data_IF_720997145660
#
_entry.id   IF_720997145660
#
_cell.length_a   1.000
_cell.length_b   1.000
_cell.length_c   1.000
_cell.angle_alpha   90.00
_cell.angle_beta   90.00
_cell.angle_gamma   90.00
#
_symmetry.space_group_name_H-M   'P 1'
#
loop_
_entity.id
_entity.type
_entity.pdbx_description
1 polymer ?
#
# COMPACT_ATOMS: atom_id res chain seq x y z
N UNK A 1 -2.11 -8.54 -3.09
CA UNK A 1 -0.85 -8.18 -2.83
C UNK A 1 -0.67 -9.62 -3.39
N UNK A 2 -1.09 -11.27 -3.23
CA UNK A 2 -0.51 -12.51 -3.76
C UNK A 2 -0.26 -11.97 -5.11
N UNK A 3 -0.95 -11.78 -6.16
CA UNK A 3 -0.39 -11.73 -7.74
C UNK A 3 1.21 -11.42 -7.96
N UNK A 4 1.47 -10.49 -7.09
CA UNK A 4 2.89 -9.14 -7.12
C UNK A 4 3.57 -10.74 -6.84
N UNK A 5 3.06 -11.99 -6.13
CA UNK A 5 4.64 -12.81 -5.55
C UNK A 5 4.91 -13.19 -6.87
N UNK A 6 4.13 -13.55 -8.04
CA UNK A 6 4.56 -14.69 -8.94
C UNK A 6 5.73 -13.84 -9.63
N UNK A 7 5.42 -12.30 -9.70
CA UNK A 7 6.12 -11.60 -10.67
C UNK A 7 7.56 -11.78 -10.50
N UNK A 8 8.76 -11.80 -11.58
CA UNK A 8 10.11 -12.46 -11.80
C UNK A 8 10.34 -11.10 -12.69
N UNK A 9 11.85 -11.27 -13.24
CA UNK A 9 12.83 -11.06 -14.09
C UNK A 9 12.23 -10.59 -15.60
N UNK A 10 11.61 -12.02 -15.90
CA UNK A 10 10.92 -12.33 -17.03
C UNK A 10 9.71 -12.08 -16.93
N UNK A 11 8.96 -11.39 -16.17
CA UNK A 11 7.24 -10.90 -16.55
C UNK A 11 7.43 -9.80 -17.56
N UNK A 12 6.35 -10.14 -18.55
CA UNK A 12 5.75 -8.89 -19.58
C UNK A 12 5.56 -7.72 -18.84
N UNK A 13 5.35 -6.57 -19.82
CA UNK A 13 4.70 -5.53 -19.48
C UNK A 13 3.62 -5.37 -19.27
N UNK A 14 2.86 -5.87 -19.86
CA UNK A 14 1.54 -6.46 -19.87
C UNK A 14 0.91 -7.04 -18.35
N UNK A 15 1.34 -8.25 -18.28
CA UNK A 15 1.27 -8.94 -17.14
C UNK A 15 1.55 -8.04 -15.64
N UNK A 16 2.35 -6.98 -15.12
CA UNK A 16 2.67 -6.36 -14.12
C UNK A 16 1.58 -5.17 -13.85
N UNK A 17 1.24 -4.41 -15.36
CA UNK A 17 0.43 -3.47 -15.85
C UNK A 17 -1.04 -4.07 -15.18
N UNK A 18 -1.59 -5.23 -15.88
CA UNK A 18 -2.65 -5.54 -15.53
C UNK A 18 -2.91 -6.02 -13.95
N UNK A 19 -1.81 -6.85 -13.24
CA UNK A 19 -1.75 -6.92 -11.75
C UNK A 19 -2.00 -5.45 -10.99
N UNK A 20 -1.38 -4.40 -11.18
CA UNK A 20 -1.41 -3.10 -10.73
C UNK A 20 -2.92 -2.51 -10.70
N UNK A 21 -3.91 -2.48 -11.76
CA UNK A 21 -4.89 -2.29 -12.22
C UNK A 21 -5.82 -2.99 -11.14
N UNK A 22 -5.90 -4.23 -11.20
CA UNK A 22 -6.76 -4.85 -10.09
C UNK A 22 -6.43 -4.65 -8.69
N UNK A 23 -5.16 -4.54 -8.03
CA UNK A 23 -4.74 -3.71 -7.29
C UNK A 23 -5.29 -2.54 -6.58
N UNK A 24 -5.02 -1.23 -7.90
CA UNK A 24 -5.71 0.23 -7.55
C UNK A 24 -7.21 -0.08 -7.68
N UNK A 25 -7.87 -1.08 -8.16
CA UNK A 25 -9.55 -1.26 -8.40
C UNK A 25 -9.62 -1.81 -6.40
N UNK A 26 -9.24 -2.47 -6.17
CA UNK A 26 -9.27 -2.93 -4.72
C UNK A 26 -8.94 -2.14 -3.48
N UNK A 27 -7.39 -1.16 -3.67
CA UNK A 27 -7.51 0.14 -2.57
C UNK A 27 -8.99 1.31 -2.93
N UNK A 28 -8.92 1.31 -4.58
CA UNK A 28 -10.34 2.06 -4.58
C UNK A 28 -11.58 1.88 -3.89
N UNK A 29 -11.75 0.92 -3.96
CA UNK A 29 -13.08 0.22 -3.51
C UNK A 29 -13.00 0.15 -1.54
N UNK A 30 -11.67 0.04 -1.01
CA UNK A 30 -11.81 0.25 0.35
C UNK A 30 -11.56 1.52 0.94
N UNK A 31 -10.88 2.67 -0.28
CA UNK A 31 -10.66 4.09 0.15
C UNK A 31 -12.18 4.37 0.52
N UNK A 32 -12.75 4.10 -0.66
CA UNK A 32 -14.07 4.88 -0.70
C UNK A 32 -15.27 4.51 0.54
N UNK A 33 -15.14 3.78 1.10
CA UNK A 33 -15.99 2.76 1.72
C UNK A 33 -15.51 3.10 3.08
N UNK A 34 -14.37 3.50 3.71
CA UNK A 34 -13.96 3.16 4.97
C UNK A 34 -14.70 4.51 5.84
N UNK A 35 -14.40 5.48 4.96
CA UNK A 35 -14.87 7.28 6.13
C UNK A 35 -16.26 6.92 6.21
N UNK A 36 -17.06 6.81 5.40
CA UNK A 36 -18.63 6.51 5.22
C UNK A 36 -19.05 5.67 6.35
N UNK A 37 -18.34 4.36 6.34
CA UNK A 37 -18.63 3.36 7.46
C UNK A 37 -18.83 3.91 8.91
N UNK A 38 -16.92 5.04 9.15
CA UNK A 38 -17.07 5.17 10.43
C UNK A 38 -18.31 6.52 10.60
N UNK A 39 -18.65 7.30 9.65
CA UNK A 39 -19.65 8.22 10.19
C UNK A 39 -20.69 7.73 9.89
N UNK A 40 -21.54 6.70 10.27
CA UNK A 40 -22.63 6.18 10.12
C UNK A 40 -23.37 6.15 11.32
N UNK A 41 -22.76 5.29 12.58
CA UNK A 41 -23.04 5.76 13.88
C UNK A 41 -22.98 7.09 14.65
N UNK A 42 -22.26 8.13 13.81
CA UNK A 42 -21.77 9.06 14.27
C UNK A 42 -22.99 10.91 14.26
N UNK A 43 -23.36 11.53 15.29
CA UNK A 43 -24.01 12.97 15.18
C UNK A 43 -23.08 13.27 14.38
N UNK A 44 -24.24 14.74 13.92
CA UNK A 44 -23.42 15.49 12.85
C UNK A 44 -22.24 16.24 13.18
N UNK A 45 -22.11 16.83 14.58
CA UNK A 45 -21.17 17.81 15.20
C UNK A 45 -19.77 17.11 15.49
N UNK A 46 -20.16 15.63 15.46
CA UNK A 46 -18.46 14.45 15.23
C UNK A 46 -18.10 14.20 14.15
N UNK A 47 -18.54 14.69 13.17
CA UNK A 47 -18.65 14.57 11.35
C UNK A 47 -16.92 15.30 11.14
N UNK A 48 -16.49 16.36 11.69
CA UNK A 48 -15.42 17.17 11.55
C UNK A 48 -14.39 16.30 12.20
N UNK A 49 -14.59 16.04 13.45
CA UNK A 49 -13.75 14.95 14.30
C UNK A 49 -13.31 13.91 13.84
N UNK A 50 -14.18 12.91 13.15
CA UNK A 50 -13.67 11.86 12.23
C UNK A 50 -13.80 11.75 11.61
N UNK A 51 -13.64 12.89 10.38
CA UNK A 51 -12.53 12.85 9.28
C UNK A 51 -11.02 13.50 9.92
N UNK A 52 -10.94 14.19 10.46
CA UNK A 52 -9.76 14.62 11.29
C UNK A 52 -8.72 12.96 12.19
N UNK A 53 -9.73 12.37 12.69
CA UNK A 53 -8.93 11.72 13.21
C UNK A 53 -9.03 9.93 12.08
N UNK A 54 -9.76 9.84 10.97
CA UNK A 54 -9.43 9.41 9.72
C UNK A 54 -8.30 9.67 9.44
N UNK A 55 -8.21 11.01 8.55
CA UNK A 55 -6.88 11.48 7.87
C UNK A 55 -5.41 11.30 8.56
N UNK A 56 -5.94 11.78 10.43
CA UNK A 56 -4.60 11.14 11.12
C UNK A 56 -4.17 9.80 10.69
N UNK A 57 -5.20 8.98 11.38
CA UNK A 57 -4.60 7.08 10.87
C UNK A 57 -4.23 6.58 9.42
N UNK A 58 -4.90 7.43 8.48
CA UNK A 58 -4.54 6.93 7.41
C UNK A 58 -3.12 7.71 7.15
N UNK A 59 -2.73 8.74 7.46
CA UNK A 59 -1.08 9.18 7.82
C UNK A 59 -0.65 8.58 8.23
N UNK A 60 -0.39 8.56 9.11
CA UNK A 60 0.21 7.11 9.91
C UNK A 60 0.48 6.09 9.05
N UNK A 61 -0.88 5.43 8.99
CA UNK A 61 -0.48 4.08 8.20
C UNK A 61 0.57 3.94 6.74
N UNK A 62 0.02 5.34 6.11
CA UNK A 62 1.10 5.57 4.68
C UNK A 62 2.13 5.61 5.57
N UNK A 63 2.89 6.41 6.17
CA UNK A 63 4.45 6.03 6.94
C UNK A 63 4.82 5.02 7.22
N UNK A 64 4.09 4.08 8.05
CA UNK A 64 4.39 2.61 8.39
C UNK A 64 4.19 1.85 6.89
N UNK A 65 3.62 2.45 5.99
CA UNK A 65 3.45 1.95 4.76
C UNK A 65 4.56 1.70 3.83
N UNK A 66 4.95 2.57 4.09
CA UNK A 66 6.96 2.52 3.39
C UNK A 66 8.05 2.08 4.22
N UNK A 67 7.72 2.62 5.51
CA UNK A 67 8.88 1.73 6.12
C UNK A 67 9.09 1.07 6.63
N UNK A 68 7.89 0.14 6.93
CA UNK A 68 8.08 -1.71 7.08
C UNK A 68 8.70 -2.30 5.52
N UNK A 69 8.17 -2.14 4.87
CA UNK A 69 8.60 -2.92 3.57
C UNK A 69 10.08 -2.55 2.87
N UNK A 70 10.52 -0.70 3.07
CA UNK A 70 11.65 -0.49 2.97
C UNK A 70 13.16 -1.02 4.18
N UNK A 71 12.42 -1.67 5.30
CA UNK A 71 13.22 -2.56 6.27
C UNK A 71 13.24 -3.76 6.07
N UNK A 72 12.41 -4.16 5.71
CA UNK A 72 12.32 -5.62 5.35
C UNK A 72 13.07 -5.87 3.95
N UNK A 73 13.10 -4.84 2.70
CA UNK A 73 13.46 -5.21 1.71
C UNK A 73 15.62 -5.25 1.36
N UNK A 74 15.64 -4.27 2.76
CA UNK A 74 16.94 -4.00 3.04
C UNK A 74 17.58 -5.10 3.38
N UNK A 75 17.16 -5.74 4.97
CA UNK A 75 17.28 -6.59 5.35
C UNK A 75 17.56 -7.86 4.69
N UNK A 76 16.37 -8.34 3.39
CA UNK A 76 16.61 -9.05 2.97
C UNK A 76 17.75 -9.16 1.64
N UNK A 77 17.87 -8.03 1.25
CA UNK A 77 18.39 -7.88 0.15
C UNK A 77 20.16 -7.43 0.68
N UNK A 78 20.20 -7.66 2.11
CA UNK A 78 21.77 -7.75 2.54
C UNK A 78 22.50 -9.32 2.69
N UNK A 79 21.37 -9.51 2.88
CA UNK A 79 21.34 -11.55 3.03
C UNK A 79 21.74 -12.11 1.76
N UNK A 80 20.98 -11.63 0.97
CA UNK A 80 21.15 -11.95 -0.63
C UNK A 80 22.27 -11.26 -1.44
N UNK A 81 22.67 -10.60 -0.92
CA UNK A 81 23.83 -9.67 -1.39
C UNK A 81 25.46 -10.24 -1.58
N UNK A 82 25.67 -11.12 -0.52
CA UNK A 82 26.50 -12.64 -0.58
C UNK A 82 26.28 -12.88 -1.89
N UNK A 83 25.41 -13.48 -2.50
CA UNK A 83 25.46 -13.62 -4.40
C UNK A 83 26.07 -12.69 -5.01
N UNK A 84 26.65 -11.49 -4.69
CA UNK A 84 27.37 -10.89 -5.68
C UNK A 84 28.82 -10.62 -5.81
N UNK A 85 29.29 -11.17 -6.40
CA UNK A 85 30.88 -11.39 -6.74
C UNK A 85 31.95 -10.13 -6.45
N UNK A 86 30.94 -8.95 -6.99
CA UNK A 86 32.10 -7.88 -7.40
C UNK A 86 31.78 -7.24 -5.88
N UNK A 87 32.80 -7.33 -5.15
CA UNK A 87 32.55 -6.72 -3.43
C UNK A 87 32.53 -5.31 -3.56
N UNK A 88 33.46 -4.39 -4.59
CA UNK A 88 32.95 -2.85 -4.64
C UNK A 88 31.60 -2.42 -4.80
N UNK A 89 30.77 -3.72 -5.98
CA UNK A 89 29.29 -3.37 -6.21
C UNK A 89 28.75 -3.67 -4.72
N UNK A 90 28.72 -4.92 -4.11
CA UNK A 90 28.20 -5.22 -3.07
C UNK A 90 28.13 -4.41 -1.81
N UNK A 91 29.58 -3.10 -1.85
CA UNK A 91 29.36 -2.55 -0.31
C UNK A 91 28.42 -1.31 -0.81
N UNK A 92 29.07 -1.10 -1.92
CA UNK A 92 27.91 0.06 -2.81
C UNK A 92 26.56 0.26 -2.27
N UNK A 93 26.01 -1.56 -2.16
CA UNK A 93 24.42 -1.57 -2.52
C UNK A 93 24.18 -1.79 -0.92
N UNK A 94 25.11 -2.09 0.01
CA UNK A 94 24.75 -2.74 1.22
C UNK A 94 24.42 -1.56 2.18
N UNK A 95 23.90 -1.61 3.75
CA UNK A 95 23.59 -0.69 4.86
C UNK A 95 22.54 0.00 4.06
N UNK A 96 21.74 -0.66 3.71
CA UNK A 96 20.04 -0.03 2.96
C UNK A 96 20.12 0.90 1.67
N UNK A 97 21.46 1.20 1.23
CA UNK A 97 21.85 1.64 -0.15
C UNK A 97 20.97 1.09 -1.35
N UNK A 98 20.29 -0.08 -1.04
CA UNK A 98 20.37 -0.82 -2.32
C UNK A 98 18.58 -0.57 -2.45
N UNK A 99 17.79 -0.40 -1.64
CA UNK A 99 16.69 0.81 -1.69
C UNK A 99 16.73 1.92 -2.11
N UNK A 100 17.72 2.43 -2.33
CA UNK A 100 17.78 3.98 -2.50
C UNK A 100 18.44 3.84 -4.09
N UNK A 101 18.98 3.35 -4.11
CA UNK A 101 20.05 3.15 -5.78
C UNK A 101 19.21 2.53 -6.72
N UNK A 102 18.18 1.68 -6.32
CA UNK A 102 17.22 0.60 -6.97
C UNK A 102 16.46 1.67 -8.41
N UNK A 103 17.65 1.50 -9.62
CA UNK A 103 17.40 2.41 -10.84
C UNK A 103 17.96 1.24 -11.91
N UNK A 104 16.91 1.43 -13.02
CA UNK A 104 17.45 0.97 -14.08
C UNK A 104 18.47 1.71 -14.97
N UNK A 105 18.77 2.76 -15.02
CA UNK A 105 20.82 3.08 -15.08
C UNK A 105 21.47 2.60 -14.49
N UNK A 106 21.66 1.97 -13.01
CA UNK A 106 22.30 1.36 -12.41
C UNK A 106 22.62 -0.11 -12.82
N UNK A 107 21.39 -0.94 -12.99
CA UNK A 107 21.18 -1.80 -13.53
C UNK A 107 21.46 -2.01 -14.76
N UNK A 108 21.46 -0.99 -15.93
CA UNK A 108 21.61 -1.18 -17.56
C UNK A 108 23.51 -1.01 -17.48
N UNK A 109 24.04 -0.29 -16.76
CA UNK A 109 25.31 -0.05 -16.44
C UNK A 109 26.38 -1.31 -16.10
N UNK A 110 25.85 -2.17 -15.65
CA UNK A 110 26.60 -3.28 -15.18
C UNK A 110 26.46 -4.64 -16.19
N UNK A 111 27.91 -4.73 -16.27
CA UNK A 111 28.26 -6.50 -17.21
C UNK A 111 27.83 -7.43 -16.71
N UNK A 112 27.80 -8.31 -17.45
CA UNK A 112 27.56 -10.04 -16.00
C UNK A 112 29.01 -10.82 -16.08
N UNK A 113 28.79 -11.45 -14.69
CA UNK A 113 27.70 -11.90 -14.15
C UNK A 113 27.03 -10.65 -13.44
N UNK A 114 28.18 -9.53 -12.84
CA UNK A 114 27.11 -9.01 -11.88
C UNK A 114 25.50 -8.44 -11.84
N UNK A 115 25.26 -7.90 -12.85
CA UNK A 115 23.89 -7.73 -13.71
C UNK A 115 23.12 -8.98 -13.25
N UNK A 116 23.30 -10.09 -13.67
CA UNK A 116 22.12 -10.87 -13.09
C UNK A 116 22.18 -11.23 -11.73
N UNK A 117 23.14 -11.25 -10.86
CA UNK A 117 23.29 -11.40 -9.30
C UNK A 117 22.79 -10.37 -8.74
N UNK A 118 23.06 -9.01 -9.04
CA UNK A 118 21.90 -7.82 -8.67
C UNK A 118 20.48 -7.84 -8.94
N UNK A 119 20.13 -8.45 -9.86
CA UNK A 119 18.97 -8.10 -10.47
C UNK A 119 18.13 -9.66 -9.38
N UNK A 120 19.14 -10.46 -8.99
CA UNK A 120 18.44 -11.88 -8.75
C UNK A 120 18.42 -11.35 -7.43
N UNK A 121 19.43 -10.72 -6.42
CA UNK A 121 18.92 -9.95 -5.07
C UNK A 121 18.25 -9.17 -4.95
N UNK A 122 17.85 -8.30 -5.74
CA UNK A 122 16.72 -7.11 -6.23
C UNK A 122 15.22 -7.95 -6.16
N UNK A 123 14.88 -8.83 -6.95
CA UNK A 123 13.48 -10.03 -7.37
C UNK A 123 13.79 -10.55 -5.65
N UNK A 124 14.56 -11.17 -5.37
CA UNK A 124 14.54 -11.66 -4.37
C UNK A 124 14.02 -10.91 -2.67
N UNK A 125 14.86 -10.22 -2.72
CA UNK A 125 14.24 -9.14 -1.66
C UNK A 125 12.61 -8.61 -1.96
N UNK A 126 12.47 -7.92 -2.70
CA UNK A 126 11.06 -8.02 -3.38
C UNK A 126 9.75 -8.58 -3.39
N UNK A 127 9.79 -10.07 -3.64
CA UNK A 127 9.32 -10.84 -3.29
C UNK A 127 8.84 -10.98 -2.14
N UNK A 128 10.00 -10.91 -0.75
CA UNK A 128 9.51 -10.93 0.31
C UNK A 128 8.54 -9.90 1.23
N UNK A 129 8.91 -8.83 0.42
CA UNK A 129 8.04 -7.72 0.56
C UNK A 129 6.93 -8.29 0.13
N UNK A 130 6.50 -8.19 -1.04
CA UNK A 130 5.56 -9.05 -1.14
C UNK A 130 4.36 -10.34 -0.37
N UNK A 131 5.25 -10.90 0.02
CA UNK A 131 4.76 -12.24 0.70
C UNK A 131 4.01 -11.73 2.32
N UNK A 132 5.19 -10.35 3.37
CA UNK A 132 4.62 -9.98 4.43
C UNK A 132 3.25 -8.94 3.91
N UNK A 133 3.14 -8.26 2.38
CA UNK A 133 2.38 -7.60 1.90
C UNK A 133 1.06 -8.17 2.43
N UNK A 134 1.16 -9.78 1.75
CA UNK A 134 0.37 -10.49 1.92
C UNK A 134 -0.33 -11.06 3.34
N UNK A 135 0.78 -10.96 4.62
CA UNK A 135 -0.31 -11.54 5.64
C UNK A 135 -0.72 -9.98 6.18
N UNK A 136 -0.29 -8.85 5.86
CA UNK A 136 -1.27 -7.54 5.88
C UNK A 136 -2.18 -7.81 5.54
N UNK A 137 -2.56 -7.85 4.65
CA UNK A 137 -3.66 -7.96 3.65
C UNK A 137 -4.91 -8.66 4.24
N UNK A 138 -4.09 -10.09 4.32
CA UNK A 138 -4.89 -11.23 5.18
C UNK A 138 -5.62 -11.01 6.97
N UNK A 139 -4.23 -10.33 7.46
CA UNK A 139 -4.84 -9.88 8.53
C UNK A 139 -5.88 -8.82 8.30
N UNK A 140 -5.66 -7.51 7.84
CA UNK A 140 -7.13 -6.69 7.61
C UNK A 140 -8.83 -7.60 7.09
N UNK A 141 -8.07 -8.02 6.51
CA UNK A 141 -9.59 -8.88 5.96
C UNK A 141 -9.99 -9.43 7.12
N UNK A 142 -9.21 -10.52 7.68
CA UNK A 142 -9.74 -11.01 8.71
C UNK A 142 -10.77 -9.99 10.02
N UNK A 143 -9.84 -8.72 10.13
CA UNK A 143 -10.65 -7.65 11.24
C UNK A 143 -11.51 -7.39 10.32
N UNK A 144 -11.92 -7.07 8.96
CA UNK A 144 -13.00 -6.39 8.18
C UNK A 144 -14.01 -7.58 8.88
N UNK A 145 -14.35 -8.99 9.24
CA UNK A 145 -15.23 -9.80 9.62
C UNK A 145 -15.63 -9.25 11.05
N UNK A 146 -14.41 -8.62 12.06
CA UNK A 146 -14.99 -8.43 13.41
C UNK A 146 -16.01 -6.84 13.08
N UNK A 147 -16.05 -5.60 12.00
CA UNK A 147 -16.40 -4.92 11.92
C UNK A 147 -18.53 -5.33 12.14
N UNK A 148 -19.19 -4.41 13.01
CA UNK A 148 -20.08 -4.54 12.86
C UNK A 148 -21.19 -3.93 11.71
N UNK A 149 -22.04 -4.70 11.11
CA UNK A 149 -22.87 -4.46 9.86
C UNK A 149 -23.66 -3.39 10.22
N UNK A 150 -23.74 -2.26 10.28
CA UNK A 150 -24.45 -0.86 10.02
C UNK A 150 -25.10 -0.36 9.05
N UNK A 151 -26.51 -0.14 9.15
CA UNK A 151 -27.72 0.60 8.25
C UNK A 151 -26.82 1.61 7.74
N UNK A 152 -26.22 1.91 6.91
CA UNK A 152 -26.57 3.27 6.01
C UNK A 152 -27.49 4.26 6.13
N UNK A 153 -27.34 5.41 6.97
CA UNK A 153 -28.06 6.49 7.35
C UNK A 153 -28.73 6.79 6.01
N UNK A 154 -29.64 6.96 5.92
CA UNK A 154 -30.70 7.82 4.75
C UNK A 154 -31.21 8.77 4.76
N UNK A 155 -31.26 9.86 6.17
CA UNK A 155 -31.47 10.54 6.22
C UNK A 155 -30.21 11.89 6.53
N UNK A 156 -30.41 13.01 6.19
CA UNK A 156 -29.33 13.79 6.93
C UNK A 156 -30.30 14.83 7.71
N UNK A 157 -30.07 14.71 9.09
CA UNK A 157 -30.57 16.13 10.22
C UNK A 157 -29.71 17.11 10.37
N UNK A 158 -29.75 18.10 9.38
CA UNK A 158 -28.77 18.83 10.08
C UNK A 158 -29.04 20.16 10.47
N UNK A 159 -28.58 20.91 11.55
CA UNK A 159 -29.48 21.73 11.86
C UNK A 159 -28.90 22.91 10.78
N UNK A 160 -28.22 23.03 9.71
CA UNK A 160 -28.35 23.85 8.71
C UNK A 160 -29.03 23.18 7.86
N UNK A 161 -29.84 22.26 7.74
CA UNK A 161 -31.25 22.32 6.59
C UNK A 161 -31.69 23.51 6.12
N UNK A 162 -32.45 23.95 5.30
CA UNK A 162 -32.91 24.97 4.59
C UNK A 162 -34.09 24.35 5.20
N UNK A 163 -35.08 25.34 5.69
CA UNK A 163 -36.15 25.04 6.38
C UNK A 163 -36.82 25.62 5.10
N UNK A 164 -37.38 24.35 4.53
CA UNK A 164 -38.68 23.69 3.75
C UNK A 164 -39.40 25.24 4.04
N UNK A 165 -39.49 26.31 3.39
CA UNK A 165 -40.53 26.84 3.39
C UNK A 165 -41.70 26.50 3.21
N UNK A 166 -42.49 26.13 3.86
CA UNK A 166 -43.47 25.99 3.91
C UNK A 166 -44.76 26.67 2.74
N UNK A 167 -45.25 25.79 1.60
CA UNK A 167 -46.16 26.65 0.95
C UNK A 167 -47.44 27.08 1.73
N UNK A 168 -47.56 28.60 1.61
CA UNK A 168 -48.50 28.97 2.37
C UNK A 168 -49.36 29.22 1.42
N UNK A 169 -50.00 28.39 1.48
CA UNK A 169 -51.25 28.49 0.51
C UNK A 169 -52.16 29.81 1.54
N UNK A 170 -52.47 30.47 0.63
CA UNK A 170 -53.52 31.61 0.59
C UNK A 170 -53.39 32.86 -0.77
#
# INVERSE_FOLDING_TARGET
MGLFSVLDASSSTARWAVFQIICAAGIGLVSTTTLPAVQVELEEKDVATSTATWGFLRSLGSIWGVAIPAAIFNNRFEQLAAGIEDLNLRVSLQNGAAYEKASAKLINALSEPSRSQVIAAYTGALKQCWQIGITFSALAFLLAFGLREVEMRKSLETEFGLEDKKKEAE
#
